data_IF_295721992869
#
_entry.id   IF_295721992869
#
_cell.length_a   1.000
_cell.length_b   1.000
_cell.length_c   1.000
_cell.angle_alpha   90.00
_cell.angle_beta   90.00
_cell.angle_gamma   90.00
#
_symmetry.space_group_name_H-M   'P 1'
#
loop_
_entity.id
_entity.type
_entity.pdbx_description
1 polymer ?
#
# COMPACT_ATOMS: atom_id res chain seq x y z
N UNK A 1 28.40 1.74 -1.99
CA UNK A 1 28.04 3.46 -1.99
C UNK A 1 26.32 2.78 -2.16
N UNK A 2 25.29 2.35 -0.99
CA UNK A 2 24.10 2.31 -1.17
C UNK A 2 23.70 3.77 -2.02
N UNK A 3 23.01 4.31 -2.86
CA UNK A 3 22.28 5.61 -2.64
C UNK A 3 21.18 5.81 -2.07
N UNK A 4 20.62 6.79 -1.47
CA UNK A 4 19.09 7.24 -0.69
C UNK A 4 18.55 6.65 -1.61
N UNK A 5 18.40 7.14 -2.86
CA UNK A 5 16.82 6.30 -3.29
C UNK A 5 16.86 4.50 -3.15
N UNK A 6 18.43 3.46 -3.41
CA UNK A 6 17.68 2.26 -3.30
C UNK A 6 17.62 2.39 -2.28
N UNK A 7 17.75 2.66 -0.93
CA UNK A 7 16.82 2.62 0.19
C UNK A 7 15.88 3.10 0.31
N UNK A 8 15.49 4.09 -0.23
CA UNK A 8 13.99 4.28 -0.35
C UNK A 8 12.83 2.83 -1.83
N UNK A 9 13.91 2.54 -2.32
CA UNK A 9 13.57 1.14 -3.50
C UNK A 9 13.10 0.15 -2.08
N UNK A 10 14.18 0.05 -1.61
CA UNK A 10 14.44 -1.20 -0.30
C UNK A 10 13.33 -1.05 0.46
N UNK A 11 12.20 0.28 1.30
CA UNK A 11 11.32 0.48 1.58
C UNK A 11 10.21 -0.14 0.63
N UNK A 12 9.98 0.73 -0.06
CA UNK A 12 8.99 0.62 -1.35
C UNK A 12 8.83 -1.01 -1.41
N UNK A 13 9.65 -2.09 -1.81
CA UNK A 13 9.31 -3.33 -2.06
C UNK A 13 9.04 -4.12 -0.29
N UNK A 14 9.77 -3.46 0.11
CA UNK A 14 9.43 -3.84 2.04
C UNK A 14 7.50 -4.05 1.88
N UNK A 15 6.95 -2.53 1.82
CA UNK A 15 5.58 -2.03 1.65
C UNK A 15 4.67 -2.92 1.02
N UNK A 16 5.80 -3.32 -0.42
CA UNK A 16 4.57 -4.02 -1.48
C UNK A 16 4.28 -5.69 -0.42
N UNK A 17 5.83 -6.29 -0.20
CA UNK A 17 5.30 -7.58 0.30
C UNK A 17 4.49 -7.71 1.52
N UNK A 18 4.48 -6.48 2.31
CA UNK A 18 3.46 -6.32 3.78
C UNK A 18 2.30 -6.29 3.01
N UNK A 19 1.89 -4.83 2.05
CA UNK A 19 0.47 -4.89 1.66
C UNK A 19 -0.19 -6.26 0.64
N UNK A 20 1.08 -7.37 0.41
CA UNK A 20 0.55 -8.50 -0.24
C UNK A 20 0.04 -9.43 0.79
N UNK A 21 0.67 -9.33 1.82
CA UNK A 21 0.70 -10.31 3.59
C UNK A 21 -1.03 -9.46 4.30
N UNK A 22 -0.90 -8.35 3.79
CA UNK A 22 -2.12 -7.94 4.65
C UNK A 22 -1.40 -7.64 5.70
N UNK A 23 -0.11 -7.33 6.24
CA UNK A 23 0.38 -6.49 6.96
C UNK A 23 0.14 -5.27 7.35
N UNK A 24 -1.07 -4.44 6.93
CA UNK A 24 -1.37 -3.09 7.29
C UNK A 24 -0.89 -2.35 8.38
N UNK A 25 -0.30 -2.54 9.24
CA UNK A 25 0.58 -2.30 10.61
C UNK A 25 1.73 -1.80 10.18
N UNK A 26 2.05 -2.72 10.13
CA UNK A 26 3.77 -2.48 9.57
C UNK A 26 3.96 -1.64 8.10
N UNK A 27 2.70 -1.66 7.17
CA UNK A 27 2.54 -1.14 6.17
C UNK A 27 2.49 0.19 6.55
N UNK A 28 1.41 1.03 7.25
CA UNK A 28 1.69 2.22 7.62
C UNK A 28 2.98 2.71 8.55
N UNK A 29 2.95 1.73 9.38
CA UNK A 29 4.39 2.03 10.01
C UNK A 29 5.60 2.49 9.63
N UNK A 30 5.71 1.80 8.40
CA UNK A 30 7.11 2.10 7.29
C UNK A 30 6.89 3.32 6.27
N UNK A 31 5.77 4.21 6.19
CA UNK A 31 5.28 4.45 5.00
C UNK A 31 5.61 6.12 5.04
N UNK A 32 6.21 6.67 6.22
CA UNK A 32 5.83 8.03 7.08
C UNK A 32 7.68 8.02 6.90
N UNK A 33 8.18 6.79 7.16
CA UNK A 33 9.77 6.60 6.91
C UNK A 33 10.41 7.07 5.54
N UNK A 34 9.65 5.72 4.78
CA UNK A 34 9.48 6.21 3.22
C UNK A 34 9.22 7.76 2.43
N UNK A 35 8.37 8.00 2.73
CA UNK A 35 8.17 9.56 2.25
C UNK A 35 9.67 10.53 2.90
N UNK A 36 9.55 10.18 4.12
CA UNK A 36 10.89 11.59 5.14
C UNK A 36 12.09 11.05 4.10
N UNK A 37 12.26 9.78 3.94
CA UNK A 37 13.67 9.83 3.43
C UNK A 37 13.66 10.21 2.07
N UNK A 38 12.33 9.91 1.60
CA UNK A 38 12.60 10.49 -0.24
C UNK A 38 12.29 11.81 -0.89
N UNK A 39 11.75 12.58 0.49
CA UNK A 39 11.93 14.26 0.48
C UNK A 39 13.36 14.79 1.15
N UNK A 40 13.99 13.90 1.49
CA UNK A 40 15.97 13.91 1.85
C UNK A 40 16.33 13.82 0.56
N UNK A 41 15.96 12.65 -0.16
CA UNK A 41 17.10 12.56 -0.65
C UNK A 41 17.14 13.05 -2.54
N UNK A 42 15.98 13.74 -2.88
CA UNK A 42 15.33 13.62 -3.59
C UNK A 42 16.01 14.60 -4.69
N UNK A 43 16.56 16.14 -3.58
CA UNK A 43 17.10 17.22 -4.15
C UNK A 43 18.48 16.38 -4.75
N UNK A 44 18.93 15.76 -3.91
CA UNK A 44 20.54 15.06 -4.43
C UNK A 44 20.67 14.73 -5.72
N UNK A 45 19.52 13.51 -5.55
CA UNK A 45 19.69 12.65 -6.58
C UNK A 45 18.46 12.34 -7.51
N UNK A 46 18.01 13.82 -7.82
CA UNK A 46 16.97 14.29 -9.10
C UNK A 46 17.55 13.51 -10.28
N UNK A 47 18.72 13.32 -10.36
CA UNK A 47 19.00 12.90 -11.63
C UNK A 47 19.41 11.63 -12.44
N UNK A 48 18.79 10.67 -11.16
CA UNK A 48 19.18 9.36 -11.38
C UNK A 48 17.88 8.99 -12.18
N UNK A 49 17.50 9.49 -13.10
CA UNK A 49 16.39 8.85 -13.65
C UNK A 49 15.83 7.46 -14.03
N UNK A 50 16.95 6.42 -14.12
CA UNK A 50 16.76 5.23 -13.99
C UNK A 50 15.51 4.54 -12.30
N UNK A 51 16.40 5.04 -11.47
CA UNK A 51 16.00 5.01 -9.79
C UNK A 51 14.57 5.77 -9.53
N UNK A 52 14.27 6.93 -9.95
CA UNK A 52 13.20 7.81 -10.34
C UNK A 52 12.20 6.83 -10.99
N UNK A 53 12.36 6.54 -12.23
CA UNK A 53 11.44 5.45 -13.08
C UNK A 53 11.21 4.03 -12.01
N UNK A 54 11.71 3.30 -11.61
CA UNK A 54 11.57 2.51 -10.51
C UNK A 54 10.88 2.88 -9.44
N UNK A 55 10.79 4.15 -8.72
CA UNK A 55 10.36 4.40 -7.57
C UNK A 55 8.76 4.94 -8.07
N UNK A 56 8.34 5.19 -9.31
CA UNK A 56 7.34 5.18 -9.99
C UNK A 56 6.34 4.21 -9.80
N UNK A 57 7.45 3.20 -10.15
CA UNK A 57 6.43 1.97 -10.87
C UNK A 57 5.86 1.01 -9.55
N UNK A 58 7.19 1.46 -9.04
CA UNK A 58 6.97 0.63 -7.27
C UNK A 58 5.54 1.60 -6.68
N UNK A 59 5.77 2.80 -6.75
CA UNK A 59 4.24 3.44 -6.29
C UNK A 59 3.24 3.54 -6.60
N UNK A 60 2.75 2.72 -8.10
CA UNK A 60 1.52 2.47 -9.30
C UNK A 60 1.58 1.13 -8.35
N UNK A 61 2.52 0.15 -8.83
CA UNK A 61 1.95 -1.30 -8.05
C UNK A 61 1.54 -1.20 -6.43
N UNK A 62 2.26 -0.44 -5.67
CA UNK A 62 1.36 -0.31 -4.36
C UNK A 62 0.12 0.26 -4.43
N UNK A 63 -0.61 1.90 -5.07
CA UNK A 63 -1.46 2.27 -5.29
C UNK A 63 -2.13 0.70 -5.89
N UNK A 64 -2.37 0.19 -7.05
CA UNK A 64 -2.87 -0.91 -7.30
C UNK A 64 -3.49 -2.34 -6.25
N UNK A 65 -2.28 -2.77 -5.50
CA UNK A 65 -2.77 -3.48 -4.36
C UNK A 65 -3.58 -3.02 -3.39
N UNK A 66 -3.31 -1.43 -2.92
CA UNK A 66 -4.58 -1.06 -1.95
C UNK A 66 -5.87 -0.94 -2.21
N UNK A 67 -5.86 -0.64 -3.57
CA UNK A 67 -7.20 -0.39 -4.24
C UNK A 67 -8.06 -1.72 -4.36
N UNK A 68 -7.09 -2.66 -4.95
CA UNK A 68 -7.67 -3.92 -4.69
C UNK A 68 -7.93 -4.58 -3.03
N UNK A 69 -7.46 -4.43 -2.20
CA UNK A 69 -7.39 -5.09 -0.80
C UNK A 69 -8.57 -4.05 -0.24
N UNK A 70 -8.84 -2.76 -0.51
CA UNK A 70 -9.57 -1.89 -0.48
C UNK A 70 -11.04 -2.34 -0.74
N UNK A 71 -11.16 -2.54 -2.38
CA UNK A 71 -12.21 -3.11 -2.75
C UNK A 71 -12.96 -4.39 -2.42
N UNK A 72 -12.19 -5.15 -2.41
CA UNK A 72 -12.12 -6.90 -1.42
C UNK A 72 -12.73 -5.92 0.20
N UNK A 73 -12.43 -5.47 0.61
CA UNK A 73 -13.08 -5.44 2.25
C UNK A 73 -14.47 -4.86 2.14
N UNK A 74 -14.81 -3.87 1.08
CA UNK A 74 -15.44 -3.01 0.56
C UNK A 74 -16.87 -4.32 0.58
N UNK A 75 -16.43 -5.21 -0.78
CA UNK A 75 -17.51 -6.61 -1.08
C UNK A 75 -17.58 -7.31 0.35
N UNK A 76 -16.63 -7.66 1.28
CA UNK A 76 -16.55 -8.29 1.88
C UNK A 76 -17.71 -7.92 2.84
N UNK A 77 -17.45 -6.50 3.73
CA UNK A 77 -18.46 -5.98 4.61
C UNK A 77 -20.08 -5.96 3.60
N UNK A 78 -19.74 -5.59 2.51
CA UNK A 78 -21.48 -5.53 1.75
C UNK A 78 -22.37 -6.97 2.17
N UNK A 79 -21.59 -7.91 2.10
CA UNK A 79 -21.81 -9.42 1.64
C UNK A 79 -22.18 -9.81 3.73
N UNK A 80 -21.58 -9.35 4.54
CA UNK A 80 -21.83 -9.87 5.56
C UNK A 80 -23.00 -8.85 6.01
N UNK A 81 -23.14 -7.60 5.82
CA UNK A 81 -24.26 -6.19 6.01
C UNK A 81 -25.65 -7.30 5.56
N UNK A 82 -25.68 -7.92 4.34
CA UNK A 82 -26.69 -7.97 3.26
C UNK A 82 -26.84 -9.75 3.83
N UNK A 83 -26.33 -10.65 4.34
CA UNK A 83 -26.69 -11.68 4.73
C UNK A 83 -27.11 -11.35 6.33
N UNK A 84 -26.94 -10.21 6.79
CA UNK A 84 -27.52 -9.66 8.34
C UNK A 84 -28.95 -9.40 8.18
N UNK A 85 -29.66 -8.86 7.27
CA UNK A 85 -30.78 -8.08 6.54
C UNK A 85 -31.69 -9.19 6.26
N UNK A 86 -30.88 -10.31 5.55
CA UNK A 86 -31.66 -11.29 5.10
C UNK A 86 -31.98 -12.26 6.10
N UNK A 87 -31.07 -12.31 7.61
CA UNK A 87 -31.21 -13.24 8.73
C UNK A 87 -32.42 -12.54 9.13
N UNK A 88 -32.45 -11.24 9.45
CA UNK A 88 -33.26 -10.54 10.21
C UNK A 88 -34.71 -10.98 10.00
N UNK A 89 -34.87 -10.53 8.39
CA UNK A 89 -36.20 -10.87 7.68
C UNK A 89 -37.00 -12.04 8.15
N UNK A 90 -36.04 -13.04 8.03
CA UNK A 90 -36.80 -14.49 8.64
C UNK A 90 -37.04 -14.53 9.88
N UNK A 91 -36.26 -14.03 10.82
CA UNK A 91 -36.49 -13.77 12.19
C UNK A 91 -37.75 -12.97 12.51
N UNK A 92 -38.09 -12.04 12.10
CA UNK A 92 -38.90 -11.20 12.29
C UNK A 92 -40.24 -11.46 11.84
N UNK A 93 -40.45 -12.32 11.65
CA UNK A 93 -41.78 -13.32 11.08
C UNK A 93 -42.36 -14.33 11.95
#
# INVERSE_FOLDING_TARGET
MSGGLEQVMALSRGMLDMAEQGDWERFAAIQDERERLLEQVLPAERNDEPALRALIDYNRRLCEVVERERDKVAQEWQAAHGRSQAIAAYTSH
#
